data_IF_167349673139
#
_entry.id   IF_167349673139
#
_cell.length_a   1.000
_cell.length_b   1.000
_cell.length_c   1.000
_cell.angle_alpha   90.00
_cell.angle_beta   90.00
_cell.angle_gamma   90.00
#
_symmetry.space_group_name_H-M   'P 1'
#
loop_
_entity.id
_entity.type
_entity.pdbx_description
1 polymer ?
#
# COMPACT_ATOMS: atom_id res chain seq x y z
N UNK A 1 -10.94 -15.34 -59.22
CA UNK A 1 -10.79 -14.11 -58.56
C UNK A 1 -11.29 -14.52 -57.03
N UNK A 2 -10.05 -14.10 -56.40
CA UNK A 2 -10.24 -14.93 -54.63
C UNK A 2 -10.31 -13.37 -54.09
N UNK A 3 -11.77 -13.47 -53.22
CA UNK A 3 -11.82 -12.50 -52.18
C UNK A 3 -10.94 -12.45 -50.93
N UNK A 4 -10.25 -11.73 -51.28
CA UNK A 4 -9.27 -11.75 -49.33
C UNK A 4 -10.16 -10.84 -49.22
N UNK A 5 -10.53 -11.57 -47.87
CA UNK A 5 -10.78 -10.88 -46.59
C UNK A 5 -9.77 -10.48 -45.58
N UNK A 6 -9.44 -8.70 -46.07
CA UNK A 6 -8.90 -7.68 -45.07
C UNK A 6 -9.37 -8.55 -43.65
N UNK A 7 -8.86 -9.33 -42.96
CA UNK A 7 -8.98 -8.86 -41.11
C UNK A 7 -8.49 -7.69 -40.80
N UNK A 8 -9.08 -6.70 -41.03
CA UNK A 8 -9.34 -5.72 -40.05
C UNK A 8 -9.58 -6.12 -38.44
N UNK A 9 -8.23 -6.63 -38.21
CA UNK A 9 -8.08 -6.52 -36.19
C UNK A 9 -8.36 -5.90 -35.97
N UNK A 10 -9.65 -5.78 -35.20
CA UNK A 10 -10.67 -5.21 -34.28
C UNK A 10 -9.52 -5.51 -32.98
N UNK A 11 -8.91 -4.63 -32.89
CA UNK A 11 -7.93 -4.69 -31.15
C UNK A 11 -8.88 -4.04 -30.68
N UNK A 12 -9.95 -4.59 -30.24
CA UNK A 12 -10.97 -3.91 -28.97
C UNK A 12 -9.84 -4.31 -27.60
N UNK A 13 -9.61 -2.76 -27.33
CA UNK A 13 -8.41 -2.92 -25.94
C UNK A 13 -9.12 -3.72 -25.07
N UNK A 14 -8.32 -4.16 -24.35
CA UNK A 14 -8.85 -5.31 -23.38
C UNK A 14 -8.97 -4.31 -22.10
N UNK A 15 -10.57 -4.76 -21.50
CA UNK A 15 -10.39 -3.62 -20.30
C UNK A 15 -9.26 -3.45 -19.44
N UNK A 16 -9.07 -2.41 -18.76
CA UNK A 16 -8.51 -1.94 -17.91
C UNK A 16 -9.34 -3.20 -16.29
N UNK A 17 -8.89 -3.53 -15.45
CA UNK A 17 -9.62 -3.99 -14.53
C UNK A 17 -8.71 -3.68 -12.93
N UNK A 18 -9.25 -3.44 -11.91
CA UNK A 18 -8.75 -3.10 -10.71
C UNK A 18 -9.05 -4.03 -9.93
N UNK A 19 -7.89 -5.04 -9.22
CA UNK A 19 -8.16 -6.24 -8.36
C UNK A 19 -7.66 -5.60 -6.63
N UNK A 20 -8.37 -5.87 -6.06
CA UNK A 20 -7.90 -5.28 -4.79
C UNK A 20 -7.76 -5.94 -3.39
N UNK A 21 -6.64 -6.50 -2.89
CA UNK A 21 -6.49 -7.35 -1.39
C UNK A 21 -6.60 -6.13 -0.32
N UNK A 22 -7.31 -6.88 0.32
CA UNK A 22 -7.60 -6.14 1.91
C UNK A 22 -6.86 -7.29 2.72
N UNK A 23 -6.03 -6.80 3.46
CA UNK A 23 -6.06 -7.16 5.29
C UNK A 23 -5.40 -5.92 6.16
N UNK A 24 -5.13 -7.03 7.47
CA UNK A 24 -4.61 -6.19 8.60
C UNK A 24 -4.15 -5.90 9.68
N UNK A 25 -3.52 -5.42 10.01
CA UNK A 25 -2.30 -5.49 10.87
C UNK A 25 -2.46 -4.36 12.58
N UNK A 26 -1.63 -5.22 13.29
CA UNK A 26 -1.91 -4.13 14.63
C UNK A 26 -0.47 -3.12 14.54
N UNK A 27 0.49 -2.11 14.74
CA UNK A 27 1.16 -1.18 15.16
C UNK A 27 1.11 -0.35 16.15
N UNK A 28 2.42 0.30 16.40
CA UNK A 28 2.44 1.19 17.49
C UNK A 28 3.16 2.66 16.50
N UNK A 29 3.03 3.16 17.07
CA UNK A 29 3.96 4.63 16.45
C UNK A 29 3.82 5.64 17.60
N UNK A 30 4.60 6.77 17.34
CA UNK A 30 4.54 8.24 17.99
C UNK A 30 4.82 9.53 17.07
N UNK A 31 4.37 10.13 16.50
CA UNK A 31 4.75 11.37 15.81
C UNK A 31 5.08 12.49 16.40
N UNK A 32 6.85 12.51 16.40
CA UNK A 32 7.60 13.08 16.37
C UNK A 32 8.56 13.21 16.05
N UNK A 33 9.08 14.79 15.21
CA UNK A 33 9.86 15.64 14.62
C UNK A 33 10.99 15.70 16.12
N UNK A 34 12.41 14.99 15.94
CA UNK A 34 13.50 15.56 16.38
C UNK A 34 14.27 16.23 15.92
N UNK A 35 14.05 16.96 15.15
CA UNK A 35 14.73 18.38 14.82
C UNK A 35 13.98 19.75 14.99
N UNK A 36 13.01 19.51 15.65
CA UNK A 36 11.95 20.51 16.26
C UNK A 36 11.91 20.13 18.37
N UNK A 37 11.74 20.87 18.76
CA UNK A 37 11.82 21.61 20.12
C UNK A 37 10.48 20.30 20.73
N UNK A 38 10.69 20.15 22.27
CA UNK A 38 9.54 19.61 22.34
C UNK A 38 8.20 20.03 22.76
N UNK A 39 8.31 21.56 22.75
CA UNK A 39 6.76 22.37 23.09
C UNK A 39 6.08 22.37 21.54
N UNK A 40 7.07 22.02 20.84
CA UNK A 40 6.65 22.28 18.73
C UNK A 40 5.77 20.69 18.81
N UNK A 41 6.83 20.22 19.26
CA UNK A 41 6.37 18.72 18.91
C UNK A 41 4.81 18.47 19.36
N UNK A 42 4.69 19.05 20.86
CA UNK A 42 3.20 19.02 21.68
C UNK A 42 2.40 19.53 21.29
N UNK A 43 2.76 21.17 20.89
CA UNK A 43 1.61 21.99 19.90
C UNK A 43 1.04 21.22 18.53
N UNK A 44 2.03 21.05 18.13
CA UNK A 44 1.65 20.25 16.05
C UNK A 44 0.72 18.62 16.87
N UNK A 45 1.45 17.76 17.60
CA UNK A 45 0.85 16.34 17.45
C UNK A 45 -0.01 15.81 18.56
N UNK A 46 0.22 16.85 19.47
CA UNK A 46 -0.84 16.39 20.94
C UNK A 46 -0.55 15.12 21.70
N UNK A 47 -1.43 15.01 21.34
CA UNK A 47 -1.54 12.83 21.84
C UNK A 47 -0.91 12.43 21.32
N UNK A 48 -0.62 12.59 19.29
CA UNK A 48 0.02 11.62 19.10
C UNK A 48 1.00 11.71 19.06
N UNK A 49 2.23 12.47 20.21
CA UNK A 49 3.40 12.68 20.73
C UNK A 49 3.83 12.22 21.72
N UNK A 50 2.57 11.54 22.43
CA UNK A 50 3.21 10.98 23.87
C UNK A 50 4.21 9.73 23.74
N UNK A 51 5.47 10.13 25.08
CA UNK A 51 6.48 9.61 25.27
C UNK A 51 6.06 7.91 25.24
N UNK A 52 5.22 7.19 25.45
CA UNK A 52 4.94 5.72 25.93
C UNK A 52 4.25 5.21 24.29
N UNK A 53 3.89 6.32 23.32
CA UNK A 53 3.72 5.66 22.06
C UNK A 53 1.86 5.09 22.70
N UNK A 54 1.17 5.32 20.88
CA UNK A 54 -0.12 4.34 20.77
C UNK A 54 -0.10 3.49 19.77
N UNK A 55 -1.15 2.87 19.29
CA UNK A 55 -1.42 1.99 18.61
C UNK A 55 -2.59 2.08 17.60
N UNK A 56 -2.55 1.41 16.66
CA UNK A 56 -3.70 1.45 15.78
C UNK A 56 -4.39 -0.03 15.50
N UNK A 57 -5.18 -0.22 15.19
CA UNK A 57 -5.68 -1.69 14.12
C UNK A 57 -5.19 -0.99 12.97
N UNK A 58 -4.55 -1.26 11.84
CA UNK A 58 -4.62 -0.51 10.64
C UNK A 58 -5.07 -1.87 9.63
N UNK A 59 -6.14 -1.74 8.78
CA UNK A 59 -6.14 -1.74 7.66
C UNK A 59 -5.48 -1.21 6.33
N UNK A 60 -5.22 -2.40 5.48
CA UNK A 60 -4.97 -2.19 4.08
C UNK A 60 -5.45 -2.84 3.32
N UNK A 61 -5.59 -1.63 1.79
CA UNK A 61 -5.89 -2.45 1.19
C UNK A 61 -5.40 -1.95 -0.42
N UNK A 62 -4.56 -2.81 -1.02
CA UNK A 62 -3.59 -2.51 -2.21
C UNK A 62 -4.61 -3.28 -3.78
N UNK A 63 -4.31 -2.13 -4.49
CA UNK A 63 -5.20 -1.94 -5.26
C UNK A 63 -4.03 -2.35 -6.73
N UNK A 64 -4.31 -3.47 -7.48
CA UNK A 64 -3.35 -3.78 -9.17
C UNK A 64 -4.49 -3.61 -10.13
N UNK A 65 -3.96 -2.90 -10.85
CA UNK A 65 -4.35 -2.61 -12.20
C UNK A 65 -4.16 -3.53 -13.17
N UNK A 66 -4.50 -3.79 -14.31
CA UNK A 66 -3.85 -4.79 -15.59
C UNK A 66 -5.00 -5.12 -16.60
N UNK A 67 -4.95 -6.01 -17.37
CA UNK A 67 -5.50 -6.62 -18.20
C UNK A 67 -6.09 -8.12 -17.80
N UNK A 68 -6.94 -8.38 -18.13
CA UNK A 68 -7.31 -9.87 -17.43
C UNK A 68 -6.12 -10.77 -18.82
N UNK A 69 -5.45 -11.72 -18.20
CA UNK A 69 -4.70 -12.66 -19.05
C UNK A 69 -5.75 -13.15 -19.30
N UNK A 70 -5.30 -13.75 -21.00
CA UNK A 70 -6.37 -14.48 -22.08
C UNK A 70 -6.22 -15.86 -21.64
N UNK A 71 -5.29 -16.75 -21.22
CA UNK A 71 -5.33 -18.03 -20.72
C UNK A 71 -6.07 -18.47 -19.35
N UNK A 72 -5.73 -16.97 -18.23
CA UNK A 72 -6.04 -17.63 -16.77
C UNK A 72 -7.33 -16.46 -16.24
N UNK A 73 -7.78 -15.53 -17.38
CA UNK A 73 -8.49 -14.33 -16.74
C UNK A 73 -8.33 -13.39 -15.76
N UNK A 74 -6.96 -13.99 -15.26
CA UNK A 74 -6.45 -12.89 -14.02
C UNK A 74 -5.36 -11.69 -14.46
N UNK A 75 -5.98 -10.47 -13.71
CA UNK A 75 -5.05 -9.25 -13.78
C UNK A 75 -3.67 -9.87 -12.60
N UNK A 76 -3.86 -10.87 -11.48
CA UNK A 76 -2.54 -11.48 -11.20
C UNK A 76 -3.60 -11.94 -9.80
N UNK A 77 -3.00 -13.19 -9.41
CA UNK A 77 -3.19 -14.26 -8.93
C UNK A 77 -3.49 -13.82 -7.10
N UNK A 78 -4.65 -13.88 -6.58
CA UNK A 78 -4.66 -13.41 -5.46
C UNK A 78 -4.54 -13.69 -4.47
N UNK A 79 -3.61 -15.55 -4.49
CA UNK A 79 -2.59 -16.36 -3.62
C UNK A 79 -1.58 -15.34 -3.73
N UNK A 80 -1.11 -15.10 -4.71
CA UNK A 80 -0.03 -14.64 -5.23
C UNK A 80 0.45 -13.00 -3.86
N UNK A 81 -0.34 -12.14 -4.67
CA UNK A 81 -0.47 -11.14 -3.80
C UNK A 81 -0.92 -11.43 -2.63
N UNK A 82 -1.75 -12.09 -2.10
CA UNK A 82 -1.50 -12.34 -0.76
C UNK A 82 -0.03 -12.52 0.12
N UNK A 83 0.51 -13.80 0.00
CA UNK A 83 1.74 -13.84 0.11
C UNK A 83 3.01 -11.94 -0.11
N UNK A 84 3.00 -11.92 -1.38
CA UNK A 84 3.46 -10.51 -1.55
C UNK A 84 2.95 -9.29 -0.29
N UNK A 85 2.23 -9.60 -0.33
CA UNK A 85 1.57 -8.28 0.81
C UNK A 85 2.24 -9.04 2.25
N UNK A 86 1.83 -10.20 2.67
CA UNK A 86 2.59 -10.97 3.96
C UNK A 86 4.28 -10.26 4.09
N UNK A 87 4.67 -10.94 3.23
CA UNK A 87 6.28 -11.03 2.80
C UNK A 87 6.67 -9.57 3.60
N UNK A 88 5.98 -8.98 2.47
CA UNK A 88 6.73 -7.06 2.18
C UNK A 88 6.14 -6.43 3.18
N UNK A 89 5.19 -6.45 3.76
CA UNK A 89 4.83 -5.74 4.58
C UNK A 89 4.33 -5.79 5.79
N UNK A 90 3.01 -7.04 5.74
CA UNK A 90 2.50 -7.09 7.61
C UNK A 90 3.34 -8.14 8.27
N UNK A 91 4.09 -9.03 7.98
CA UNK A 91 5.47 -9.67 8.49
C UNK A 91 6.49 -8.81 9.18
N UNK A 92 6.35 -7.39 8.37
CA UNK A 92 7.43 -6.79 9.14
C UNK A 92 7.02 -5.63 10.08
N UNK A 93 5.30 -5.29 10.29
CA UNK A 93 5.01 -4.10 10.55
C UNK A 93 3.71 -4.60 11.69
N UNK A 94 3.58 -6.40 11.56
CA UNK A 94 2.28 -6.52 12.51
C UNK A 94 2.81 -6.42 13.65
N UNK A 95 2.40 -5.94 15.04
CA UNK A 95 2.82 -5.85 16.44
C UNK A 95 4.21 -5.40 16.74
N UNK A 96 4.54 -4.43 15.98
CA UNK A 96 5.64 -4.28 15.80
C UNK A 96 5.58 -2.28 16.47
N UNK A 97 6.66 -1.55 16.09
CA UNK A 97 6.48 -0.21 16.69
C UNK A 97 7.71 0.26 15.31
N UNK A 98 6.72 1.33 14.41
CA UNK A 98 6.70 1.79 13.18
C UNK A 98 8.08 3.01 13.48
N UNK A 99 8.60 3.30 14.58
CA UNK A 99 9.54 4.49 15.02
C UNK A 99 10.95 3.31 15.28
N UNK A 100 10.97 2.33 16.07
CA UNK A 100 11.90 1.20 15.94
C UNK A 100 12.06 0.22 15.91
N UNK A 101 11.10 -0.56 14.77
CA UNK A 101 11.13 -1.96 14.72
C UNK A 101 11.17 -2.12 13.43
N UNK A 102 11.05 -1.05 12.35
CA UNK A 102 10.69 -1.37 10.88
C UNK A 102 11.63 -0.59 10.20
N UNK A 103 12.57 -1.28 9.43
CA UNK A 103 13.39 -0.99 8.62
C UNK A 103 12.96 0.07 7.42
N UNK A 104 11.70 -0.30 6.85
CA UNK A 104 11.75 1.15 5.72
C UNK A 104 11.11 1.71 6.41
N UNK A 105 10.97 2.27 7.74
CA UNK A 105 10.26 3.71 8.35
C UNK A 105 11.22 4.16 9.01
N UNK A 106 12.42 3.66 9.31
CA UNK A 106 13.67 4.17 9.78
C UNK A 106 13.91 6.04 8.94
N UNK A 107 14.32 7.16 9.89
CA UNK A 107 14.13 8.00 9.93
C UNK A 107 13.31 9.06 9.17
N UNK A 108 11.65 8.22 8.91
CA UNK A 108 10.63 8.62 8.64
C UNK A 108 9.46 9.00 9.57
N UNK A 109 8.93 10.08 9.79
CA UNK A 109 8.16 10.57 10.36
C UNK A 109 6.38 9.65 9.94
N UNK A 110 6.17 8.64 11.34
CA UNK A 110 5.11 7.21 10.84
C UNK A 110 3.69 8.12 11.04
N UNK A 111 3.34 9.14 10.43
CA UNK A 111 2.51 9.22 9.85
C UNK A 111 1.56 8.16 9.06
N UNK A 112 0.19 8.45 8.62
CA UNK A 112 -0.24 7.10 7.97
C UNK A 112 -0.26 7.72 6.38
N UNK A 113 0.33 9.03 6.05
CA UNK A 113 0.54 9.26 4.78
C UNK A 113 1.99 9.13 4.43
N UNK A 114 3.10 8.90 5.51
CA UNK A 114 4.25 8.65 5.04
C UNK A 114 4.33 6.92 4.71
N UNK A 115 3.60 6.28 5.62
CA UNK A 115 3.51 4.97 5.78
C UNK A 115 2.70 4.28 4.50
N UNK A 116 1.83 5.06 3.98
CA UNK A 116 1.21 4.68 2.97
C UNK A 116 2.37 4.77 1.75
N UNK A 117 2.75 5.60 1.71
CA UNK A 117 3.73 6.01 0.64
C UNK A 117 5.39 4.96 1.10
N UNK A 118 5.30 4.49 2.32
CA UNK A 118 6.97 3.73 2.31
C UNK A 118 6.27 2.00 2.07
N UNK A 119 5.20 1.79 2.63
CA UNK A 119 4.15 0.76 1.74
C UNK A 119 4.28 0.65 0.40
N UNK A 120 4.07 1.58 -0.31
CA UNK A 120 4.15 1.32 -1.80
C UNK A 120 5.74 0.90 -2.26
N UNK A 121 6.71 1.89 -1.79
CA UNK A 121 8.10 1.30 -1.83
C UNK A 121 8.19 0.27 -1.75
N UNK A 122 7.71 -1.05 -0.80
CA UNK A 122 7.88 -1.91 -0.73
C UNK A 122 7.18 -3.09 -1.73
N UNK A 123 5.83 -2.63 -2.05
CA UNK A 123 5.29 -3.47 -3.09
C UNK A 123 5.28 -2.80 -4.74
N UNK A 124 6.04 -2.20 -5.11
CA UNK A 124 5.60 -1.31 -6.27
C UNK A 124 6.54 -2.36 -7.30
N UNK A 125 8.10 -2.95 -6.93
CA UNK A 125 8.51 -3.56 -7.72
C UNK A 125 8.63 -5.24 -7.54
N UNK A 126 7.33 -5.68 -6.63
CA UNK A 126 7.29 -6.97 -6.15
C UNK A 126 6.41 -7.29 -7.03
N UNK A 127 5.40 -7.26 -7.64
CA UNK A 127 4.16 -7.82 -8.44
C UNK A 127 4.94 -8.10 -9.88
N UNK A 128 4.18 -9.37 -9.74
CA UNK A 128 4.61 -10.59 -11.13
C UNK A 128 3.83 -10.45 -12.26
N UNK A 129 2.66 -9.75 -12.24
CA UNK A 129 2.06 -9.04 -13.11
C UNK A 129 1.24 -7.69 -12.67
N UNK A 130 0.45 -7.16 -13.31
CA UNK A 130 -0.64 -5.81 -12.86
C UNK A 130 0.69 -4.82 -12.99
N UNK A 131 0.13 -3.87 -12.67
CA UNK A 131 1.36 -2.93 -11.79
C UNK A 131 0.37 -2.50 -10.59
N UNK A 132 0.95 -1.67 -9.48
CA UNK A 132 0.11 -1.26 -8.40
C UNK A 132 -0.31 -0.01 -8.74
N UNK A 133 -1.66 0.29 -8.70
CA UNK A 133 -2.66 1.34 -8.85
C UNK A 133 -3.06 2.47 -7.64
N UNK A 134 -3.02 1.46 -6.15
CA UNK A 134 -3.97 2.07 -5.38
C UNK A 134 -2.84 1.49 -3.79
N UNK A 135 -2.67 2.33 -3.29
CA UNK A 135 -2.29 2.20 -1.82
C UNK A 135 -3.44 2.72 -0.52
N UNK A 136 -4.66 2.42 0.04
CA UNK A 136 -5.11 3.34 0.91
C UNK A 136 -5.29 2.22 2.21
N UNK A 137 -4.46 3.00 3.32
CA UNK A 137 -4.68 2.93 4.43
C UNK A 137 -5.36 3.13 5.57
N UNK A 138 -5.87 2.68 6.17
CA UNK A 138 -6.88 3.03 7.32
C UNK A 138 -6.26 3.27 8.43
N UNK A 139 -5.53 4.01 8.94
CA UNK A 139 -5.33 3.82 10.82
C UNK A 139 -6.40 3.88 11.55
N UNK A 140 -7.28 4.16 11.38
CA UNK A 140 -9.05 3.39 11.68
C UNK A 140 -10.39 3.58 11.32
N UNK A 141 -11.62 3.41 11.67
CA UNK A 141 -12.12 3.40 10.54
C UNK A 141 -13.02 4.51 10.21
N UNK A 142 -12.53 5.50 10.43
CA UNK A 142 -12.80 6.45 10.05
C UNK A 142 -12.00 7.54 8.77
N UNK A 143 -10.88 7.26 9.41
CA UNK A 143 -9.73 7.89 9.09
C UNK A 143 -8.92 6.67 8.23
N UNK A 144 -8.87 7.26 6.61
CA UNK A 144 -7.89 6.90 5.87
C UNK A 144 -6.55 7.93 4.75
N UNK A 145 -6.05 7.01 4.23
CA UNK A 145 -5.19 7.93 3.12
C UNK A 145 -5.03 7.11 1.66
N UNK A 146 -4.91 7.72 0.80
CA UNK A 146 -4.68 6.90 -0.26
C UNK A 146 -3.40 7.19 -1.12
N UNK A 147 -2.66 6.12 -1.61
CA UNK A 147 -1.30 6.75 -2.52
C UNK A 147 -1.27 6.05 -3.40
N UNK A 148 -1.18 6.88 -4.78
CA UNK A 148 -1.67 6.06 -6.69
C UNK A 148 -0.05 6.35 -6.94
N UNK A 149 0.94 6.56 -6.45
CA UNK A 149 2.35 7.06 -7.00
C UNK A 149 2.40 8.29 -7.63
N UNK A 150 4.14 8.54 -7.65
CA UNK A 150 4.05 9.68 -8.35
C UNK A 150 3.71 10.20 -9.50
#
# INVERSE_FOLDING_TARGET
MALVFDLVDWLVPMPTVYVTRKTHFNAAHRLHNPDKSDEWNEDMFGACNHPNWHGHNYVLEVTVAGEPDPDTGYVIDLGVLKRILNERVVDKVDHKNLNLDVDFMEGIIPSTENFAVAIWNELEDALPSGRLHCVRLYETERNYVEYRGA
#
